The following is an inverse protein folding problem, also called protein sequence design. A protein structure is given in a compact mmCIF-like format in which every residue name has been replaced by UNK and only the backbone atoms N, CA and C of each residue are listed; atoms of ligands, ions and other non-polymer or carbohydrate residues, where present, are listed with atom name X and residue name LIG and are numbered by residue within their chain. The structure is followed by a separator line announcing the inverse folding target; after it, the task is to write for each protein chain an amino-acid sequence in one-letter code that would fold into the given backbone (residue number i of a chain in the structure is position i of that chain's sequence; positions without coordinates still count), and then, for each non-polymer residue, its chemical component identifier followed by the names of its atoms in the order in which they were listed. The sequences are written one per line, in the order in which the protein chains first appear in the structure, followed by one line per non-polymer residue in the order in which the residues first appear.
data_IF_081616301321
#
_entry.id   IF_081616301321
#
_cell.length_a   1.000
_cell.length_b   1.000
_cell.length_c   1.000
_cell.angle_alpha   90.00
_cell.angle_beta   90.00
_cell.angle_gamma   90.00
#
_symmetry.space_group_name_H-M   'P 1'
#
loop_
_entity.id
_entity.type
_entity.pdbx_description
1 polymer ?
#
# COMPACT_ATOMS: atom_id res chain seq x y z
N UNK A 1 -4.24 12.60 -2.99
CA UNK A 1 -4.67 12.31 -1.43
C UNK A 1 -5.63 12.00 -0.91
N UNK A 2 -5.67 11.49 0.45
CA UNK A 2 -6.87 10.54 1.03
C UNK A 2 -7.70 11.34 1.77
N UNK A 3 -9.09 11.40 2.26
CA UNK A 3 -9.79 12.12 3.04
C UNK A 3 -10.15 10.83 4.12
N UNK A 4 -9.74 11.09 5.31
CA UNK A 4 -10.07 10.28 6.38
C UNK A 4 -11.85 10.84 7.30
N UNK A 5 -12.32 10.13 7.42
CA UNK A 5 -13.66 10.68 7.94
C UNK A 5 -14.17 9.88 9.22
N UNK A 6 -14.33 10.60 10.07
CA UNK A 6 -14.76 10.35 11.26
C UNK A 6 -16.43 10.46 11.07
N UNK A 7 -17.38 9.37 11.74
CA UNK A 7 -18.75 9.24 11.46
C UNK A 7 -19.42 10.84 11.54
N UNK A 8 -20.23 11.26 10.56
CA UNK A 8 -20.88 12.89 10.68
C UNK A 8 -19.91 13.85 10.76
N UNK A 9 -18.17 14.20 11.09
CA UNK A 9 -17.52 15.07 10.82
C UNK A 9 -17.32 15.16 9.22
N UNK A 10 -16.42 16.52 9.41
CA UNK A 10 -15.76 17.10 8.39
C UNK A 10 -14.47 16.18 8.49
N UNK A 11 -14.04 15.64 7.11
CA UNK A 11 -12.96 14.72 7.32
C UNK A 11 -11.51 15.70 6.87
N UNK A 12 -10.41 15.06 7.55
CA UNK A 12 -9.44 15.43 7.07
C UNK A 12 -8.70 14.92 5.94
N UNK A 13 -7.86 16.00 4.64
CA UNK A 13 -6.89 15.31 4.41
C UNK A 13 -5.81 15.12 4.42
N UNK A 14 -5.50 13.74 4.25
CA UNK A 14 -3.45 13.59 4.53
C UNK A 14 -3.80 12.94 2.91
N UNK A 15 -2.38 13.25 2.84
CA UNK A 15 -1.09 12.66 1.83
C UNK A 15 -0.84 11.69 2.54
N UNK A 16 -0.80 10.37 1.62
CA UNK A 16 -0.36 8.97 1.96
C UNK A 16 0.30 8.23 0.65
N UNK A 17 1.25 7.33 1.02
CA UNK A 17 2.01 7.07 0.01
C UNK A 17 1.01 5.33 -0.33
N UNK A 18 1.55 5.73 -1.63
CA UNK A 18 0.55 3.96 -2.08
C UNK A 18 1.66 3.07 -2.23
N UNK A 19 1.11 2.26 -1.65
CA UNK A 19 2.69 0.67 -1.31
C UNK A 19 1.71 -0.07 -1.86
N UNK A 20 2.13 -0.84 -2.95
CA UNK A 20 1.62 -1.89 -3.41
C UNK A 20 2.13 -3.48 -2.75
N UNK A 21 3.32 -2.98 -1.69
CA UNK A 21 4.05 -4.42 -1.21
C UNK A 21 3.45 -4.09 0.21
N UNK A 22 2.63 -2.96 0.85
CA UNK A 22 1.99 -3.49 2.62
C UNK A 22 0.62 -4.13 2.30
N UNK A 23 0.05 -5.11 3.01
CA UNK A 23 -0.97 -5.56 3.41
C UNK A 23 -1.95 -4.04 3.29
N UNK A 24 -1.82 -3.75 4.49
CA UNK A 24 -3.09 -2.86 5.06
C UNK A 24 -2.35 -1.58 4.81
N UNK A 25 -3.34 -0.72 5.56
CA UNK A 25 -3.15 0.69 6.08
C UNK A 25 -2.68 1.32 7.48
N UNK A 26 -1.62 2.11 7.43
CA UNK A 26 -0.91 2.32 8.24
C UNK A 26 -0.71 3.83 8.76
N UNK A 27 -0.85 4.73 9.98
CA UNK A 27 -1.34 5.90 10.49
C UNK A 27 -0.65 6.28 11.13
N UNK A 28 0.13 7.13 11.31
CA UNK A 28 0.94 7.48 12.74
C UNK A 28 0.41 8.17 13.26
N UNK A 29 0.53 7.86 14.84
CA UNK A 29 -0.02 8.15 16.36
C UNK A 29 -0.35 9.65 16.12
N UNK A 30 0.51 10.00 15.91
CA UNK A 30 0.09 11.94 15.80
C UNK A 30 -0.84 12.26 15.18
N UNK A 31 -1.59 11.68 13.65
CA UNK A 31 -2.17 11.85 12.94
C UNK A 31 -3.41 11.38 13.40
N UNK A 32 -3.50 10.02 13.59
CA UNK A 32 -4.69 9.19 14.58
C UNK A 32 -4.99 9.70 15.36
N UNK A 33 -4.51 9.86 16.38
CA UNK A 33 -4.66 10.82 17.80
C UNK A 33 -5.43 12.14 17.48
N UNK A 34 -4.61 13.07 16.17
CA UNK A 34 -5.13 14.59 16.27
C UNK A 34 -6.66 14.55 15.67
N UNK A 35 -7.02 13.12 14.27
CA UNK A 35 -8.25 13.01 14.02
C UNK A 35 -9.33 12.54 15.28
N UNK A 36 -9.12 12.27 16.66
CA UNK A 36 -9.76 11.82 17.70
C UNK A 36 -11.02 10.47 17.41
N UNK A 37 -10.32 9.45 16.28
CA UNK A 37 -9.85 8.05 16.39
C UNK A 37 -10.37 7.40 17.17
N UNK A 38 -11.21 5.96 17.31
CA UNK A 38 -11.00 4.99 18.85
C UNK A 38 -9.94 4.32 17.72
N UNK A 39 -9.00 4.15 18.83
CA UNK A 39 -8.18 2.34 19.02
C UNK A 39 -9.35 1.18 19.67
N UNK A 40 -8.93 0.12 18.50
CA UNK A 40 -9.48 -0.96 18.64
C UNK A 40 -9.05 -1.66 19.93
N UNK A 41 -9.81 -1.79 21.03
CA UNK A 41 -9.05 -2.34 22.70
C UNK A 41 -9.40 -3.98 22.03
N UNK A 42 -7.54 -4.77 22.76
CA UNK A 42 -7.07 -5.50 22.55
C UNK A 42 -6.94 -5.94 21.23
N UNK A 43 -6.94 -5.37 20.39
CA UNK A 43 -6.34 -5.55 18.83
C UNK A 43 -5.30 -4.77 18.56
N UNK A 44 -4.29 -5.63 17.98
CA UNK A 44 -3.15 -5.45 17.52
C UNK A 44 -2.56 -5.89 16.02
N UNK A 45 -2.16 -5.24 15.13
CA UNK A 45 -1.56 -6.01 13.93
C UNK A 45 -0.23 -6.29 14.15
N UNK A 46 0.15 -6.97 13.56
CA UNK A 46 1.42 -7.43 13.63
C UNK A 46 1.92 -6.39 11.91
N UNK A 47 3.06 -5.97 11.94
CA UNK A 47 3.54 -5.63 10.52
C UNK A 47 4.70 -5.61 10.43
N UNK A 48 5.68 -6.01 9.29
CA UNK A 48 7.02 -5.74 8.84
C UNK A 48 7.80 -4.89 8.30
N UNK A 49 8.81 -4.29 8.50
CA UNK A 49 9.27 -3.58 7.76
C UNK A 49 10.43 -4.01 6.48
N UNK A 50 11.06 -3.26 5.80
CA UNK A 50 11.63 -3.79 5.03
C UNK A 50 12.66 -4.23 5.38
N UNK A 51 13.30 -4.35 6.56
CA UNK A 51 14.32 -5.13 7.12
C UNK A 51 14.01 -6.64 7.70
N UNK A 52 12.91 -7.14 7.54
CA UNK A 52 11.91 -7.96 8.36
C UNK A 52 11.98 -7.73 9.43
N UNK A 53 12.20 -6.77 9.88
CA UNK A 53 11.58 -6.20 11.28
C UNK A 53 10.23 -6.57 11.88
N UNK A 54 9.88 -7.27 12.83
CA UNK A 54 8.24 -7.15 12.79
C UNK A 54 8.06 -6.68 13.96
N UNK A 55 7.16 -5.96 13.80
CA UNK A 55 6.80 -4.84 14.76
C UNK A 55 4.99 -5.17 15.13
N UNK A 56 4.92 -5.01 16.18
CA UNK A 56 3.32 -4.67 16.93
C UNK A 56 2.83 -3.86 17.67
N UNK A 57 1.64 -3.36 16.50
CA UNK A 57 1.19 -2.20 16.70
C UNK A 57 -0.55 -2.19 16.98
N UNK A 58 -1.05 -0.62 17.65
CA UNK A 58 -2.08 -1.06 17.93
C UNK A 58 -3.14 -1.30 17.02
N UNK A 59 -4.49 -1.61 16.50
CA UNK A 59 -5.10 -1.56 15.83
C UNK A 59 -6.23 -0.11 16.05
N UNK A 60 -6.27 0.56 14.87
CA UNK A 60 -7.38 1.64 14.96
C UNK A 60 -8.74 1.38 13.84
N UNK A 61 -9.78 1.96 14.27
CA UNK A 61 -10.85 1.88 12.75
C UNK A 61 -10.99 3.31 12.33
N UNK A 62 -11.04 3.42 11.32
CA UNK A 62 -10.84 4.78 10.51
C UNK A 62 -12.57 4.17 9.59
N UNK A 63 -13.93 5.02 10.29
CA UNK A 63 -14.89 4.79 9.84
C UNK A 63 -15.06 4.92 8.10
N UNK A 64 -14.26 6.23 7.77
CA UNK A 64 -14.53 6.07 6.13
C UNK A 64 -13.22 6.66 5.59
N UNK A 65 -12.76 6.09 4.50
CA UNK A 65 -11.46 6.10 3.76
C UNK A 65 -12.10 6.49 2.40
N UNK A 66 -11.77 8.13 2.20
CA UNK A 66 -12.10 8.28 0.61
C UNK A 66 -10.86 8.92 0.08
N UNK A 67 -10.64 7.71 -1.62
CA UNK A 67 -9.65 8.21 -2.61
C UNK A 67 -9.73 8.53 -3.52
N UNK A 68 -10.52 10.25 -3.78
CA UNK A 68 -11.12 9.97 -5.27
C UNK A 68 -12.46 9.99 -5.01
N UNK A 69 -13.22 9.18 -6.16
CA UNK A 69 -14.20 8.47 -6.33
C UNK A 69 -14.34 7.11 -5.07
N UNK A 70 -13.61 6.39 -4.65
CA UNK A 70 -13.56 5.72 -4.02
C UNK A 70 -13.68 5.79 -2.37
N UNK A 71 -14.29 5.42 -1.67
CA UNK A 71 -14.62 5.15 -0.34
C UNK A 71 -14.77 3.53 0.00
N UNK A 72 -14.27 3.40 1.18
CA UNK A 72 -13.75 2.39 2.08
C UNK A 72 -14.03 2.82 3.24
N UNK A 73 -15.42 1.57 3.71
CA UNK A 73 -15.87 2.03 4.94
C UNK A 73 -14.89 0.82 6.29
N UNK A 74 -15.19 1.40 7.12
CA UNK A 74 -14.59 0.21 8.61
C UNK A 74 -13.26 0.49 8.19
N UNK A 75 -12.44 1.15 7.99
CA UNK A 75 -10.87 0.42 7.73
C UNK A 75 -10.13 0.20 9.06
N UNK A 76 -9.45 -1.08 9.28
CA UNK A 76 -8.55 -1.49 9.90
C UNK A 76 -7.70 -0.91 9.80
N UNK A 77 -6.61 -0.06 10.64
CA UNK A 77 -5.81 0.68 10.43
C UNK A 77 -4.36 0.15 11.62
N UNK A 78 -3.29 0.25 11.09
CA UNK A 78 -2.20 -0.08 12.30
C UNK A 78 -1.85 1.51 12.08
N UNK A 79 -1.97 2.05 13.88
CA UNK A 79 -1.77 3.17 14.45
C UNK A 79 -0.07 2.75 14.96
N UNK A 80 0.62 4.06 14.44
CA UNK A 80 2.10 4.14 14.56
C UNK A 80 3.01 4.30 13.33
N UNK A 81 4.75 4.42 13.41
CA UNK A 81 5.22 4.62 12.30
C UNK A 81 5.51 6.43 12.13
N UNK A 82 6.05 6.44 11.15
CA UNK A 82 6.57 7.69 10.80
C UNK A 82 5.24 8.08 9.27
N UNK A 83 4.89 7.36 8.55
CA UNK A 83 4.11 7.28 7.25
C UNK A 83 2.82 7.31 7.21
N UNK A 84 2.02 7.73 6.51
CA UNK A 84 0.76 7.66 5.82
C UNK A 84 1.26 6.19 5.02
N UNK A 85 0.43 4.96 5.26
CA UNK A 85 0.06 4.42 4.11
C UNK A 85 -0.69 3.78 3.95
N UNK A 86 -0.99 3.47 2.38
CA UNK A 86 -2.19 2.87 1.72
C UNK A 86 -2.08 1.73 0.81
N UNK A 87 -2.10 0.73 1.92
CA UNK A 87 -1.86 -0.62 1.30
C UNK A 87 -2.73 -1.35 0.42
N UNK A 88 -2.88 -2.46 -0.15
CA UNK A 88 -3.64 -3.87 -0.63
C UNK A 88 -4.83 -3.53 0.13
N UNK A 89 -4.97 -3.70 1.00
CA UNK A 89 -6.52 -3.61 1.93
C UNK A 89 -7.47 -2.46 1.03
N UNK A 90 -7.20 -1.28 0.42
CA UNK A 90 -7.26 -0.31 0.27
C UNK A 90 -7.33 -0.51 -1.41
N UNK A 91 -6.02 -0.70 -2.27
CA UNK A 91 -5.99 -1.04 -3.60
C UNK A 91 -6.14 -1.59 -4.13
N UNK A 92 -6.69 -3.00 -3.52
CA UNK A 92 -7.48 -4.07 -4.35
C UNK A 92 -9.33 -3.68 -4.67
N UNK A 93 -9.85 -2.82 -3.99
CA UNK A 93 -11.38 -2.33 -4.06
C UNK A 93 -11.59 -2.06 -4.68
N UNK A 94 -10.53 -1.68 -5.92
CA UNK A 94 -10.87 -1.38 -7.69
C UNK A 94 -9.61 -1.23 -8.36
N UNK A 95 -9.58 -1.40 -9.73
CA UNK A 95 -8.70 -1.62 -10.74
C UNK A 95 -7.89 0.01 -10.25
N UNK A 96 -6.47 0.20 -10.60
CA UNK A 96 -5.66 1.31 -10.38
C UNK A 96 -4.66 0.92 -11.59
N UNK A 97 -4.36 2.26 -11.72
CA UNK A 97 -2.71 2.64 -12.44
C UNK A 97 -1.95 3.58 -11.98
N UNK A 98 -0.84 3.69 -11.80
CA UNK A 98 -0.05 4.58 -11.50
C UNK A 98 0.76 4.85 -12.79
N UNK A 99 0.96 5.89 -13.16
CA UNK A 99 1.75 6.84 -14.02
C UNK A 99 2.72 7.70 -13.48
N UNK A 100 3.95 7.61 -13.09
CA UNK A 100 4.81 8.06 -12.31
C UNK A 100 5.00 9.62 -13.06
N UNK A 101 5.66 9.22 -14.45
CA UNK A 101 6.22 10.41 -15.39
C UNK A 101 5.24 11.61 -15.40
N UNK A 102 3.55 11.45 -15.17
CA UNK A 102 3.08 11.96 -14.81
C UNK A 102 2.25 12.89 -13.73
N UNK A 103 2.91 11.76 -12.48
CA UNK A 103 2.19 11.91 -10.68
C UNK A 103 1.14 11.84 -10.96
N UNK A 104 0.37 10.72 -11.95
CA UNK A 104 -1.13 10.13 -11.73
C UNK A 104 -1.20 9.50 -11.06
N UNK A 105 -2.24 8.72 -10.47
CA UNK A 105 -3.07 7.82 -9.85
C UNK A 105 -4.67 7.92 -10.37
N UNK A 106 -4.91 7.19 -11.10
CA UNK A 106 -6.15 6.17 -11.90
C UNK A 106 -6.87 5.01 -11.31
N UNK A 107 -7.99 5.58 -11.10
CA UNK A 107 -8.82 4.70 -9.96
C UNK A 107 -9.66 4.16 -10.81
N UNK A 108 -10.20 3.03 -10.82
CA UNK A 108 -11.12 2.31 -12.30
C UNK A 108 -10.42 2.00 -13.32
N UNK A 109 -8.95 1.74 -13.63
CA UNK A 109 -8.40 2.13 -14.88
C UNK A 109 -8.77 0.73 -15.27
N UNK A 110 -9.56 1.31 -16.62
CA UNK A 110 -9.62 0.38 -17.84
C UNK A 110 -8.66 -0.52 -18.26
N UNK A 111 -8.27 -1.64 -18.48
CA UNK A 111 -7.21 -2.72 -19.20
C UNK A 111 -6.71 -1.66 -20.05
N UNK A 112 -5.41 -1.95 -20.33
CA UNK A 112 -3.95 -1.03 -21.38
C UNK A 112 -5.24 -1.69 -22.90
N UNK A 113 -5.41 -0.80 -23.76
CA UNK A 113 -5.79 -1.50 -25.19
C UNK A 113 -4.21 -2.18 -25.52
N UNK A 114 -4.20 -2.87 -26.36
CA UNK A 114 -3.28 -3.76 -26.67
C UNK A 114 -2.63 -3.24 -28.09
N UNK A 115 -1.68 -2.11 -27.22
CA UNK A 115 -1.03 -0.96 -28.22
C UNK A 115 0.39 -1.78 -28.41
N UNK A 116 1.40 -1.74 -29.52
CA UNK A 116 2.38 -2.27 -29.62
C UNK A 116 3.36 -1.45 -28.92
N UNK A 117 3.37 0.00 -28.58
CA UNK A 117 4.09 0.31 -27.63
C UNK A 117 4.18 0.34 -26.16
N UNK A 118 3.13 -0.45 -26.02
CA UNK A 118 3.05 -0.82 -24.23
C UNK A 118 3.26 -2.24 -24.14
N UNK A 119 4.66 -2.14 -23.18
CA UNK A 119 4.80 -3.81 -22.86
C UNK A 119 4.97 -3.97 -21.34
N UNK A 120 3.50 -5.03 -21.61
CA UNK A 120 3.22 -5.31 -20.11
C UNK A 120 3.86 -6.96 -19.87
N UNK A 121 4.57 -7.16 -18.43
CA UNK A 121 5.02 -8.03 -18.11
C UNK A 121 3.87 -8.64 -17.28
N UNK A 122 3.79 -9.88 -17.54
CA UNK A 122 2.95 -11.13 -16.48
C UNK A 122 3.69 -10.59 -14.88
N UNK A 123 2.79 -10.33 -14.28
CA UNK A 123 2.52 -10.46 -12.99
C UNK A 123 2.09 -11.70 -12.29
N UNK A 124 2.60 -12.31 -11.41
CA UNK A 124 1.98 -13.61 -10.37
C UNK A 124 2.11 -13.17 -9.23
N UNK A 125 0.30 -13.71 -8.54
CA UNK A 125 0.21 -13.49 -7.25
C UNK A 125 1.17 -14.66 -6.45
N UNK A 126 1.75 -13.85 -4.93
CA UNK A 126 1.75 -14.83 -4.21
C UNK A 126 1.54 -14.76 -2.84
N UNK A 127 0.05 -14.80 -2.44
CA UNK A 127 -0.40 -14.63 -1.15
C UNK A 127 -1.13 -13.20 -1.26
N UNK A 128 -0.77 -12.13 -0.64
CA UNK A 128 -0.93 -10.41 -0.76
C UNK A 128 0.02 -9.89 -2.09
N UNK A 129 0.94 -10.73 -2.40
CA UNK A 129 2.35 -9.64 -2.66
C UNK A 129 2.02 -10.44 -4.43
N UNK A 130 2.38 -8.94 -5.07
CA UNK A 130 2.33 -9.03 -7.09
C UNK A 130 4.12 -8.92 -7.25
N UNK A 131 4.26 -10.25 -7.57
CA UNK A 131 5.32 -10.84 -7.90
C UNK A 131 6.13 -10.53 -9.34
N UNK A 132 7.34 -9.85 -9.71
CA UNK A 132 7.52 -10.33 -11.10
C UNK A 132 9.22 -11.09 -10.96
N UNK A 133 9.29 -12.19 -12.09
CA UNK A 133 10.48 -12.64 -12.76
C UNK A 133 11.11 -11.32 -13.47
N UNK A 134 12.57 -11.24 -13.18
CA UNK A 134 13.54 -10.46 -13.25
C UNK A 134 14.36 -11.49 -13.68
N UNK A 135 15.77 -10.88 -15.35
CA UNK A 135 16.44 -11.96 -15.32
C UNK A 135 17.62 -10.61 -14.91
N UNK A 136 18.31 -11.44 -13.70
CA UNK A 136 20.04 -10.64 -12.86
C UNK A 136 21.36 -11.73 -13.49
N UNK A 137 21.96 -11.09 -14.87
CA UNK A 137 22.61 -11.85 -15.22
C UNK A 137 22.79 -13.17 -15.54
N UNK A 138 21.75 -13.28 -16.32
CA UNK A 138 21.47 -14.88 -16.80
C UNK A 138 20.25 -16.01 -15.60
N UNK A 139 20.57 -15.21 -14.30
CA UNK A 139 19.60 -16.07 -13.26
C UNK A 139 18.41 -15.19 -13.09
N UNK A 140 17.20 -16.14 -13.14
CA UNK A 140 15.72 -15.73 -13.15
C UNK A 140 15.61 -15.25 -11.68
N UNK A 141 14.83 -14.33 -11.10
CA UNK A 141 14.96 -13.90 -9.80
C UNK A 141 13.62 -13.54 -9.27
N UNK A 142 12.76 -13.84 -8.63
CA UNK A 142 11.13 -13.16 -8.23
C UNK A 142 11.23 -12.15 -7.38
N UNK A 143 10.90 -11.28 -7.73
CA UNK A 143 10.81 -9.28 -7.02
C UNK A 143 9.15 -9.49 -6.57
N UNK A 144 8.96 -8.79 -6.09
CA UNK A 144 7.90 -8.21 -5.14
C UNK A 144 7.92 -6.96 -5.81
N UNK A 145 6.62 -6.48 -6.21
CA UNK A 145 6.63 -5.46 -6.83
C UNK A 145 5.72 -4.25 -5.60
N UNK A 146 7.07 -2.99 -5.06
CA UNK A 146 6.52 -2.47 -4.09
C UNK A 146 6.67 -1.12 -4.45
N UNK A 147 5.13 -0.23 -4.48
CA UNK A 147 5.49 0.97 -4.78
C UNK A 147 5.85 1.99 -3.87
N UNK A 148 5.96 1.07 -2.58
CA UNK A 148 6.42 1.98 -1.87
C UNK A 148 7.91 1.73 -0.98
N UNK A 149 8.83 1.41 -1.55
CA UNK A 149 9.79 0.80 -1.35
C UNK A 149 10.99 2.33 -2.30
N UNK A 150 12.08 2.56 -1.07
CA UNK A 150 12.92 3.62 -1.45
C UNK A 150 13.84 3.09 -2.86
N UNK A 151 14.13 1.57 -2.51
CA UNK A 151 15.00 0.67 -3.30
C UNK A 151 14.70 -0.87 -3.44
N UNK A 152 15.26 -0.71 -4.70
CA UNK A 152 15.34 -2.48 -4.45
C UNK A 152 16.08 -3.33 -3.80
N UNK A 153 15.80 -4.03 -3.16
CA UNK A 153 16.11 -5.22 -2.36
C UNK A 153 16.22 -6.06 -3.04
N UNK A 154 17.31 -6.90 -2.88
CA UNK A 154 17.78 -8.99 -3.07
C UNK A 154 17.90 -9.31 -1.96
N UNK A 155 17.62 -10.45 -1.82
CA UNK A 155 17.65 -11.59 -0.77
C UNK A 155 19.17 -12.36 -0.85
N UNK A 156 20.29 -11.59 0.11
CA UNK A 156 21.30 -12.25 0.14
C UNK A 156 21.98 -13.32 -0.55
N UNK A 157 20.82 -14.16 -1.07
CA UNK A 157 21.35 -15.79 -1.83
C UNK A 157 21.38 -15.50 -3.33
N UNK A 158 21.07 -13.80 -3.84
CA UNK A 158 21.83 -13.58 -5.04
C UNK A 158 22.78 -13.04 -5.67
N UNK A 159 23.40 -12.13 -4.16
CA UNK A 159 24.28 -11.30 -4.00
C UNK A 159 25.87 -12.37 -3.78
N UNK A 160 26.03 -13.41 -3.89
CA UNK A 160 26.75 -14.16 -3.74
C UNK A 160 27.31 -14.81 -4.68
N UNK A 161 28.04 -14.11 -5.66
CA UNK A 161 28.81 -14.55 -6.91
C UNK A 161 30.23 -14.04 -6.69
#
# INVERSE_FOLDING_TARGET
MATLRRNGKRGAAVWMTIDSGATGVTLPATTYHSLGLDLLRDVRIRTEDARGHVLTRDAGLVPDLVLGPLVVNEVITAVGGEQHVLGQSILSHTPWEIDWDRGKLTLGAAPWADQPTVVSLPLRREGDSEVVTVDLGGVPVDLVVDTGAFASTLPESVGAS
#
